data_IF_694436047104
#
_entry.id   IF_694436047104
#
_cell.length_a   1.000
_cell.length_b   1.000
_cell.length_c   1.000
_cell.angle_alpha   90.00
_cell.angle_beta   90.00
_cell.angle_gamma   90.00
#
_symmetry.space_group_name_H-M   'P 1'
#
loop_
_entity.id
_entity.type
_entity.pdbx_description
1 polymer ?
#
# COMPACT_ATOMS: atom_id res chain seq x y z
N UNK A 1 -3.45 -2.82 0.88
CA UNK A 1 -2.57 -2.31 0.87
C UNK A 1 -1.28 -2.62 2.25
N UNK A 2 -0.64 -2.89 1.92
CA UNK A 2 0.29 -3.54 3.27
C UNK A 2 -0.19 -2.61 4.69
N UNK A 3 -0.64 -1.24 4.44
CA UNK A 3 -1.23 -0.35 5.62
C UNK A 3 -1.89 -1.02 6.64
N UNK A 4 -2.54 -2.39 6.25
CA UNK A 4 -3.77 -2.80 7.15
C UNK A 4 -3.10 -3.50 8.05
N UNK A 5 -1.51 -3.59 8.19
CA UNK A 5 -1.16 -4.47 8.82
C UNK A 5 -0.38 -3.75 10.02
N UNK A 6 -0.88 -2.58 9.91
CA UNK A 6 0.18 -1.26 10.78
C UNK A 6 1.62 -1.29 11.00
N UNK A 7 2.24 -1.68 12.22
CA UNK A 7 3.45 -1.90 12.91
C UNK A 7 3.63 -3.24 12.85
N UNK A 8 4.54 -3.75 12.17
CA UNK A 8 4.67 -5.38 12.38
C UNK A 8 6.40 -5.70 12.86
N UNK A 9 6.16 -7.07 13.95
CA UNK A 9 7.17 -7.39 14.90
C UNK A 9 8.04 -8.37 13.97
N UNK A 10 7.79 -8.52 13.00
CA UNK A 10 8.67 -9.47 12.29
C UNK A 10 8.88 -9.10 10.77
N UNK A 11 9.61 -8.95 9.91
CA UNK A 11 10.23 -9.20 8.29
C UNK A 11 10.48 -10.39 7.79
N UNK A 12 10.52 -10.89 6.90
CA UNK A 12 9.21 -10.50 6.27
C UNK A 12 7.70 -10.94 6.94
N UNK A 13 6.80 -9.80 6.63
CA UNK A 13 5.31 -10.16 6.89
C UNK A 13 4.50 -11.10 6.08
N UNK A 14 4.07 -12.00 6.66
CA UNK A 14 3.39 -13.19 6.22
C UNK A 14 1.94 -12.49 6.14
N UNK A 15 1.21 -13.02 4.76
CA UNK A 15 -0.27 -12.84 4.91
C UNK A 15 -1.45 -13.04 6.19
N UNK A 16 -1.27 -14.16 7.14
CA UNK A 16 -1.36 -14.59 8.29
C UNK A 16 -1.02 -13.65 9.00
N UNK A 17 -0.25 -12.27 9.03
CA UNK A 17 -0.08 -11.37 10.18
C UNK A 17 -1.15 -10.59 10.73
N UNK A 18 -1.28 -10.03 11.95
CA UNK A 18 -2.67 -9.23 12.65
C UNK A 18 -2.91 -8.19 11.79
N UNK A 19 -4.13 -7.74 11.04
CA UNK A 19 -4.86 -6.61 10.74
C UNK A 19 -4.68 -4.95 11.88
N UNK A 20 -3.78 -4.44 12.16
CA UNK A 20 -4.13 -3.70 13.15
C UNK A 20 -3.36 -2.57 12.56
N UNK A 21 -4.20 -1.57 11.67
CA UNK A 21 -3.98 -0.15 10.96
C UNK A 21 -3.64 0.85 12.27
N UNK A 22 -2.43 1.74 11.73
CA UNK A 22 -2.50 2.20 12.34
C UNK A 22 -2.66 3.97 12.00
N UNK A 23 -3.38 3.97 11.02
CA UNK A 23 -3.67 5.29 10.28
C UNK A 23 -5.21 4.81 9.90
N UNK A 24 -5.87 6.37 9.82
CA UNK A 24 -6.77 6.31 8.72
C UNK A 24 -7.37 5.73 7.57
N UNK A 25 -6.08 5.99 6.73
CA UNK A 25 -6.06 5.32 5.86
C UNK A 25 -5.85 3.79 5.76
N UNK A 26 -5.02 3.33 6.52
CA UNK A 26 -5.11 1.88 6.73
C UNK A 26 -6.27 1.20 7.35
N UNK A 27 -7.00 1.89 8.24
CA UNK A 27 -8.23 1.30 8.53
C UNK A 27 -9.56 1.36 6.94
N UNK A 28 -9.18 2.17 6.37
CA UNK A 28 -10.32 2.40 5.23
C UNK A 28 -9.90 1.34 4.61
N UNK A 29 -8.50 0.97 4.13
CA UNK A 29 -8.04 -0.41 3.50
C UNK A 29 -8.66 -1.87 3.78
N UNK A 30 -8.63 -1.60 5.20
CA UNK A 30 -9.04 -2.83 6.12
C UNK A 30 -10.83 -3.14 5.64
N UNK A 31 -11.28 -1.86 6.02
CA UNK A 31 -13.02 -2.03 5.83
C UNK A 31 -13.50 -2.27 4.27
N UNK A 32 -12.92 -1.59 3.79
CA UNK A 32 -12.75 -2.36 2.19
C UNK A 32 -12.67 -3.86 1.95
N UNK A 33 -11.71 -4.33 2.49
CA UNK A 33 -11.40 -6.16 1.87
C UNK A 33 -12.55 -6.51 3.16
N UNK A 34 -12.81 -6.27 4.15
CA UNK A 34 -14.35 -6.78 4.80
C UNK A 34 -15.80 -6.45 3.80
N UNK A 35 -15.89 -5.20 3.42
CA UNK A 35 -16.76 -5.08 2.66
C UNK A 35 -17.02 -5.94 1.71
N UNK A 36 -15.85 -6.32 0.48
CA UNK A 36 -15.69 -7.04 -0.77
C UNK A 36 -15.74 -8.59 0.06
N UNK A 37 -15.07 -9.06 1.48
CA UNK A 37 -15.19 -10.22 2.05
C UNK A 37 -17.48 -10.47 2.33
N UNK A 38 -17.76 -9.58 2.52
CA UNK A 38 -19.20 -10.39 3.18
C UNK A 38 -19.98 -10.11 1.49
N UNK A 39 -19.82 -9.15 0.75
CA UNK A 39 -20.16 -9.09 -0.49
C UNK A 39 -20.40 -10.92 -1.11
N UNK A 40 -19.09 -11.15 -1.01
CA UNK A 40 -18.24 -12.38 -1.66
C UNK A 40 -19.44 -13.64 -0.70
N UNK A 41 -19.53 -13.51 0.31
CA UNK A 41 -20.08 -14.91 0.66
C UNK A 41 -21.19 -14.88 0.45
N UNK A 42 -22.23 -13.11 0.39
CA UNK A 42 -23.77 -13.38 0.12
C UNK A 42 -23.96 -13.61 -1.33
N UNK A 43 -23.07 -13.66 -2.03
CA UNK A 43 -23.21 -13.35 -3.66
C UNK A 43 -22.86 -15.10 -3.65
N UNK A 44 -21.82 -15.95 -3.15
CA UNK A 44 -21.33 -16.70 -3.89
C UNK A 44 -20.02 -16.50 -4.64
N UNK A 45 -19.34 -15.53 -5.14
CA UNK A 45 -18.35 -14.97 -5.42
C UNK A 45 -17.07 -15.48 -4.83
N UNK A 46 -15.57 -15.38 -5.82
CA UNK A 46 -14.85 -15.50 -5.16
C UNK A 46 -14.16 -14.32 -5.22
N UNK A 47 -12.89 -13.61 -4.00
CA UNK A 47 -11.85 -12.83 -3.96
C UNK A 47 -10.97 -12.89 -3.78
N UNK A 48 -10.15 -11.93 -3.89
CA UNK A 48 -8.85 -11.85 -3.32
C UNK A 48 -8.26 -10.12 -3.09
N UNK A 49 -7.55 -9.98 -1.62
CA UNK A 49 -7.04 -8.73 -1.70
C UNK A 49 -5.27 -8.76 -1.51
N UNK A 50 -5.02 -8.00 -2.69
CA UNK A 50 -3.48 -7.89 -3.06
C UNK A 50 -2.98 -6.99 -2.06
N UNK A 51 -1.97 -7.43 -1.43
CA UNK A 51 -1.26 -6.11 -0.55
C UNK A 51 -0.47 -5.89 -1.11
N UNK A 52 0.15 -4.93 -1.70
CA UNK A 52 1.64 -4.34 -2.19
C UNK A 52 1.72 -3.41 -1.08
N UNK A 53 3.63 -3.37 -0.84
CA UNK A 53 3.89 -2.33 0.46
C UNK A 53 4.55 -0.95 -0.60
N UNK A 54 5.46 -0.58 -0.92
CA UNK A 54 5.89 0.88 -1.97
C UNK A 54 5.70 0.03 -3.14
N UNK A 55 5.42 0.60 -3.87
CA UNK A 55 5.51 0.62 -5.25
C UNK A 55 6.49 1.78 -5.77
N UNK A 56 7.19 1.61 -7.10
CA UNK A 56 7.94 2.59 -7.58
C UNK A 56 7.92 1.93 -9.12
N UNK A 57 8.29 2.97 -9.98
CA UNK A 57 8.18 2.83 -11.33
C UNK A 57 7.23 2.99 -12.19
N UNK A 58 7.51 3.55 -13.44
CA UNK A 58 6.95 3.97 -14.40
C UNK A 58 6.68 3.39 -15.79
N UNK A 59 6.09 2.77 -16.81
CA UNK A 59 5.43 2.42 -18.14
C UNK A 59 6.48 3.58 -19.27
N UNK A 60 6.37 4.53 -18.97
CA UNK A 60 6.06 5.55 -19.66
C UNK A 60 6.12 7.04 -18.77
N UNK A 61 6.75 7.87 -19.41
CA UNK A 61 7.11 9.18 -18.01
C UNK A 61 5.98 9.75 -18.07
N UNK A 62 4.36 10.03 -18.98
CA UNK A 62 3.09 10.76 -18.12
C UNK A 62 2.47 9.72 -17.43
N UNK A 63 2.89 8.61 -17.04
CA UNK A 63 2.93 7.59 -16.24
C UNK A 63 3.44 7.62 -14.70
N UNK A 64 4.37 8.33 -14.80
CA UNK A 64 5.57 8.56 -13.64
C UNK A 64 4.71 9.37 -12.16
N UNK A 65 5.00 8.21 -10.98
CA UNK A 65 4.65 8.82 -10.04
C UNK A 65 5.69 10.17 -9.54
N UNK A 66 4.58 11.28 -9.52
CA UNK A 66 4.53 12.69 -9.24
C UNK A 66 4.82 13.33 -7.74
N UNK A 67 4.04 12.43 -6.90
CA UNK A 67 3.31 12.57 -5.87
C UNK A 67 4.79 13.27 -4.83
N UNK A 68 4.04 15.00 -4.32
CA UNK A 68 5.26 14.99 -3.55
C UNK A 68 5.88 14.62 -2.47
N UNK A 69 4.86 14.05 -1.57
CA UNK A 69 4.91 12.77 -0.54
C UNK A 69 5.62 11.36 -0.65
N UNK A 70 5.51 10.68 -1.89
CA UNK A 70 5.90 9.79 -2.32
C UNK A 70 7.56 9.49 -2.10
N UNK A 71 8.34 8.91 -1.30
CA UNK A 71 9.50 8.45 -1.19
C UNK A 71 10.53 8.29 -2.16
N UNK A 72 10.56 7.67 -3.32
CA UNK A 72 10.91 7.71 -4.60
C UNK A 72 11.21 8.74 -5.10
N UNK A 73 10.30 9.52 -5.67
CA UNK A 73 10.01 10.50 -6.17
C UNK A 73 11.15 11.57 -5.57
N UNK A 74 10.81 11.85 -4.25
CA UNK A 74 11.75 12.48 -3.04
C UNK A 74 13.47 12.39 -3.42
N UNK A 75 13.31 10.99 -3.35
CA UNK A 75 14.89 10.89 -3.28
C UNK A 75 15.30 11.15 -4.73
N UNK A 76 14.94 10.92 -5.89
CA UNK A 76 15.03 11.44 -7.12
C UNK A 76 15.20 12.72 -7.40
N UNK A 77 14.13 13.46 -6.74
CA UNK A 77 14.66 14.82 -6.88
C UNK A 77 15.25 15.42 -6.28
N UNK A 78 15.73 15.28 -4.98
CA UNK A 78 16.63 15.75 -4.04
C UNK A 78 18.09 15.82 -4.50
N UNK A 79 18.58 14.41 -5.86
CA UNK A 79 19.64 13.95 -6.21
C UNK A 79 20.03 15.09 -7.37
N UNK A 80 18.69 15.11 -8.29
CA UNK A 80 18.78 16.05 -9.83
C UNK A 80 18.81 16.93 -8.96
N UNK A 81 18.44 17.74 -7.87
CA UNK A 81 18.66 19.24 -7.76
C UNK A 81 20.14 19.44 -6.72
N UNK A 82 20.92 18.39 -6.62
CA UNK A 82 22.32 18.93 -6.23
C UNK A 82 21.73 18.72 -4.81
N UNK A 83 21.16 18.41 -3.94
CA UNK A 83 20.59 18.42 -2.40
C UNK A 83 20.97 17.35 -1.94
N UNK A 84 20.80 16.54 -0.56
CA UNK A 84 21.16 15.94 -0.03
C UNK A 84 19.63 14.80 -0.02
N UNK A 85 19.65 14.02 -0.37
CA UNK A 85 18.41 12.91 0.02
C UNK A 85 17.77 12.53 1.35
#
# INVERSE_FOLDING_TARGET
>A
SAAVYGAVEASPVAETAPTKPSSPYGSTKLACENMIREVAIARGINWAALRYFNVAGASAPHLADTGENNLIPKVFRAISSGRRP
#
